data_IF_903601799820
#
_entry.id   IF_903601799820
#
_cell.length_a   1.000
_cell.length_b   1.000
_cell.length_c   1.000
_cell.angle_alpha   90.00
_cell.angle_beta   90.00
_cell.angle_gamma   90.00
#
_symmetry.space_group_name_H-M   'P 1'
#
loop_
_entity.id
_entity.type
_entity.pdbx_description
1 polymer ?
#
# COMPACT_ATOMS: atom_id res chain seq x y z
N UNK A 1 4.78 -10.20 -9.36
CA UNK A 1 5.31 -8.72 -9.52
C UNK A 1 7.25 -8.80 -9.03
N UNK A 2 7.86 -8.52 -9.08
CA UNK A 2 8.76 -8.08 -8.21
C UNK A 2 8.42 -7.64 -6.67
N UNK A 3 8.90 -8.36 -5.60
CA UNK A 3 8.01 -8.01 -4.26
C UNK A 3 9.12 -7.57 -3.15
N UNK A 4 10.64 -7.88 -3.56
CA UNK A 4 11.57 -7.67 -2.96
C UNK A 4 11.94 -5.87 -2.98
N UNK A 5 12.20 -5.67 -1.58
CA UNK A 5 12.07 -4.32 -1.79
C UNK A 5 13.34 -3.83 -0.80
N UNK A 6 14.44 -2.71 -1.06
CA UNK A 6 15.60 -2.32 -0.23
C UNK A 6 15.43 -1.09 0.37
N UNK A 7 15.24 -0.98 2.03
CA UNK A 7 15.03 0.26 2.30
C UNK A 7 16.51 0.90 3.11
N UNK A 8 16.61 2.04 2.68
CA UNK A 8 17.87 2.40 3.64
C UNK A 8 17.76 3.56 4.42
N UNK A 9 18.08 3.94 5.60
CA UNK A 9 18.06 5.02 6.07
C UNK A 9 18.28 6.24 5.76
N UNK A 10 17.79 7.43 5.52
CA UNK A 10 18.29 8.60 5.68
C UNK A 10 17.50 9.80 6.35
N UNK A 11 18.48 9.98 7.27
CA UNK A 11 18.17 10.82 8.98
C UNK A 11 16.82 10.10 9.48
N UNK A 12 15.73 10.89 9.72
CA UNK A 12 14.43 10.45 10.01
C UNK A 12 13.65 10.02 8.96
N UNK A 13 14.30 9.64 7.13
CA UNK A 13 13.43 8.82 6.58
C UNK A 13 13.92 7.82 6.05
N UNK A 14 13.04 6.69 5.67
CA UNK A 14 12.84 5.63 5.07
C UNK A 14 12.81 5.57 3.61
N UNK A 15 14.37 5.53 3.20
CA UNK A 15 14.50 5.67 1.54
C UNK A 15 13.64 4.32 0.79
N UNK A 16 12.56 4.12 -0.01
CA UNK A 16 12.66 2.67 -0.80
C UNK A 16 12.68 2.78 -1.89
N UNK A 17 13.70 2.26 -3.31
CA UNK A 17 13.95 2.10 -4.30
C UNK A 17 12.80 1.02 -4.59
N UNK A 18 11.02 2.12 -5.62
CA UNK A 18 10.20 1.31 -5.65
C UNK A 18 10.31 1.01 -7.47
N UNK A 19 9.75 -0.03 -8.25
CA UNK A 19 9.60 -0.57 -9.23
C UNK A 19 8.46 -0.06 -9.57
N UNK A 20 8.07 0.33 -10.57
CA UNK A 20 6.72 0.97 -11.65
C UNK A 20 5.65 -0.57 -10.91
N UNK A 21 5.36 -1.67 -10.39
CA UNK A 21 4.77 -2.37 -10.09
C UNK A 21 4.43 -2.08 -8.47
N UNK A 22 5.15 -1.96 -7.82
CA UNK A 22 5.41 -1.76 -6.45
C UNK A 22 4.64 -0.33 -5.67
N UNK A 23 5.11 0.53 -6.70
CA UNK A 23 4.73 2.45 -6.58
C UNK A 23 3.01 1.94 -6.90
N UNK A 24 2.79 0.92 -7.78
CA UNK A 24 1.36 1.07 -8.38
C UNK A 24 0.29 0.33 -7.69
N UNK A 25 1.16 -0.77 -7.00
CA UNK A 25 0.14 -1.83 -5.98
C UNK A 25 0.08 -0.57 -4.60
N UNK A 26 0.51 -0.09 -4.08
CA UNK A 26 0.64 0.96 -3.18
C UNK A 26 -0.17 2.04 -3.34
N UNK A 27 0.15 2.52 -4.48
CA UNK A 27 -1.02 3.67 -5.11
C UNK A 27 -2.46 2.70 -5.08
N UNK A 28 -2.74 2.07 -5.34
CA UNK A 28 -3.90 1.50 -5.99
C UNK A 28 -4.22 1.15 -4.41
N UNK A 29 -3.78 0.10 -3.43
CA UNK A 29 -4.06 0.35 -2.21
C UNK A 29 -4.60 1.43 -1.26
N UNK A 30 -3.79 2.53 -1.51
CA UNK A 30 -4.65 3.69 -0.44
C UNK A 30 -5.33 4.29 -1.57
N UNK A 31 -5.53 4.60 -3.01
CA UNK A 31 -6.51 5.11 -3.33
C UNK A 31 -7.62 4.38 -3.45
N UNK A 32 -7.77 2.81 -3.01
CA UNK A 32 -8.94 2.35 -2.75
C UNK A 32 -9.38 2.56 -1.54
N UNK A 33 -8.87 2.26 -0.14
CA UNK A 33 -9.21 3.40 0.82
C UNK A 33 -9.43 4.43 0.97
N UNK A 34 -8.92 5.79 -0.25
CA UNK A 34 -9.50 6.90 -0.30
C UNK A 34 -11.26 6.99 -0.45
N UNK A 35 -11.37 5.85 -1.65
CA UNK A 35 -12.34 6.39 -2.25
C UNK A 35 -13.58 5.63 -1.28
N UNK A 36 -13.33 5.32 -0.43
CA UNK A 36 -14.25 4.77 0.76
C UNK A 36 -14.72 5.90 1.95
N UNK A 37 -16.07 6.11 1.82
CA UNK A 37 -16.45 7.12 2.58
C UNK A 37 -16.48 6.71 4.31
N UNK A 38 -15.18 5.99 4.32
CA UNK A 38 -15.41 5.62 5.99
C UNK A 38 -15.28 6.87 6.81
N UNK A 39 -15.35 6.86 7.91
CA UNK A 39 -15.44 8.06 9.30
C UNK A 39 -13.96 7.88 10.25
N UNK A 40 -13.83 9.41 10.44
CA UNK A 40 -12.24 9.15 10.74
C UNK A 40 -11.60 8.46 11.92
N UNK A 41 -12.59 8.04 12.45
CA UNK A 41 -12.16 6.44 13.55
C UNK A 41 -11.67 5.15 12.76
N UNK A 42 -12.91 5.13 11.83
CA UNK A 42 -12.50 4.15 10.68
C UNK A 42 -11.07 3.86 10.55
N UNK A 43 -11.22 5.20 9.64
CA UNK A 43 -9.54 5.37 8.78
C UNK A 43 -8.45 5.24 9.57
N UNK A 44 -8.57 5.88 10.92
CA UNK A 44 -7.67 5.78 11.68
C UNK A 44 -7.16 4.69 11.99
N UNK A 45 -8.31 3.37 12.88
CA UNK A 45 -8.47 2.37 12.87
C UNK A 45 -7.69 1.31 11.68
N UNK A 46 -7.99 1.77 10.81
CA UNK A 46 -7.44 1.19 9.76
C UNK A 46 -6.75 0.98 8.43
N UNK A 47 -5.74 2.67 9.05
CA UNK A 47 -4.61 2.88 8.38
C UNK A 47 -3.75 3.58 9.41
N UNK A 48 -4.04 4.18 10.62
CA UNK A 48 -3.22 4.88 11.50
C UNK A 48 -3.11 6.51 10.88
N UNK A 49 -4.05 7.07 10.10
CA UNK A 49 -3.67 8.05 9.70
C UNK A 49 -4.95 8.72 9.16
N UNK A 50 -5.37 9.94 9.17
CA UNK A 50 -6.34 10.46 8.74
C UNK A 50 -6.47 10.71 7.40
N UNK A 51 -7.47 11.74 6.84
CA UNK A 51 -7.56 11.40 5.03
C UNK A 51 -6.65 12.51 4.58
N UNK A 52 -6.58 13.15 5.11
CA UNK A 52 -5.35 14.29 4.61
C UNK A 52 -4.13 13.67 4.30
N UNK A 53 -3.47 12.83 4.88
CA UNK A 53 -2.11 12.08 5.31
C UNK A 53 -2.23 11.07 4.08
N UNK A 54 -3.30 10.10 4.41
CA UNK A 54 -3.70 9.18 3.11
C UNK A 54 -3.82 9.72 2.14
N UNK A 55 -4.57 11.16 1.51
CA UNK A 55 -4.22 11.39 0.51
C UNK A 55 -3.17 12.01 -0.13
N UNK A 56 -2.27 12.79 0.92
CA UNK A 56 -0.56 13.35 0.29
C UNK A 56 0.16 11.83 0.14
N UNK A 57 -0.21 11.34 0.80
CA UNK A 57 0.80 9.88 0.53
C UNK A 57 0.20 8.76 -0.58
N UNK A 58 -0.94 8.64 -1.17
CA UNK A 58 -1.53 8.52 -2.75
C UNK A 58 -0.87 9.26 -3.34
N UNK A 59 -1.20 10.69 -3.83
CA UNK A 59 -0.93 11.41 -4.29
C UNK A 59 0.64 11.52 -4.47
N UNK A 60 1.62 11.56 -3.46
CA UNK A 60 3.10 11.46 -3.67
C UNK A 60 3.18 10.08 -4.46
N UNK A 61 2.59 9.07 -4.56
CA UNK A 61 2.67 7.52 -5.02
C UNK A 61 2.38 7.53 -6.49
N UNK A 62 1.03 8.43 -6.92
CA UNK A 62 0.83 8.70 -8.17
C UNK A 62 1.68 8.85 -9.29
N UNK A 63 1.26 8.77 -10.37
CA UNK A 63 2.62 8.61 -11.64
C UNK A 63 2.20 7.83 -12.65
N UNK A 64 2.85 7.83 -14.04
CA UNK A 64 2.98 6.99 -14.80
C UNK A 64 3.84 5.80 -14.76
N UNK A 65 3.90 5.38 -13.21
CA UNK A 65 5.30 4.34 -13.09
C UNK A 65 5.86 3.84 -13.86
N UNK A 66 6.37 4.18 -14.82
CA UNK A 66 7.45 3.77 -16.35
C UNK A 66 8.74 3.45 -15.57
N UNK A 67 9.41 3.89 -14.58
CA UNK A 67 10.92 3.59 -14.44
C UNK A 67 10.67 3.49 -12.71
N UNK A 68 12.04 2.81 -12.32
CA UNK A 68 12.07 2.71 -11.02
C UNK A 68 12.64 4.23 -10.16
N UNK A 69 11.85 4.44 -9.07
CA UNK A 69 11.85 5.74 -8.51
C UNK A 69 12.26 5.80 -6.92
N UNK A 70 13.08 6.38 -6.07
CA UNK A 70 13.36 6.90 -4.69
C UNK A 70 11.82 7.07 -4.41
N UNK A 71 11.68 6.85 -3.14
CA UNK A 71 10.29 7.37 -2.32
C UNK A 71 10.62 7.42 -1.28
N UNK A 72 11.12 8.37 -0.34
CA UNK A 72 11.02 8.71 0.91
C UNK A 72 9.68 8.83 2.28
N UNK A 73 10.03 7.96 2.85
CA UNK A 73 8.32 7.36 3.58
C UNK A 73 9.38 8.07 5.70
N UNK A 74 8.30 7.69 6.07
CA UNK A 74 8.27 8.08 7.52
C UNK A 74 7.39 6.49 8.00
N UNK A 75 7.98 6.00 9.03
CA UNK A 75 7.52 4.35 9.58
C UNK A 75 5.86 4.34 9.59
N UNK A 76 5.27 5.72 10.10
CA UNK A 76 3.63 6.01 9.99
C UNK A 76 3.07 5.71 8.30
N UNK A 77 3.87 6.42 7.72
CA UNK A 77 3.87 6.25 5.88
C UNK A 77 3.80 4.56 5.58
N UNK A 78 4.94 4.13 5.70
CA UNK A 78 4.87 2.69 5.94
C UNK A 78 4.19 1.56 6.41
N UNK A 79 3.77 2.26 7.69
CA UNK A 79 2.88 1.30 8.26
C UNK A 79 1.12 1.25 7.55
N UNK A 80 0.94 2.96 7.07
CA UNK A 80 -0.16 3.04 6.22
C UNK A 80 0.04 2.18 4.53
N UNK A 81 1.09 2.12 4.24
CA UNK A 81 0.81 0.87 2.71
C UNK A 81 0.81 -0.07 2.99
N UNK A 82 1.59 -0.80 4.19
CA UNK A 82 1.51 -1.80 5.08
C UNK A 82 -0.24 -2.38 5.44
N UNK A 83 -0.95 -1.62 5.93
CA UNK A 83 -2.01 -1.69 6.79
C UNK A 83 -3.08 -1.85 5.39
N UNK A 84 -2.90 -0.96 4.37
CA UNK A 84 -3.65 -0.95 2.94
C UNK A 84 -3.34 -2.02 2.23
N UNK A 85 -2.27 -2.40 2.31
CA UNK A 85 -2.08 -3.91 0.91
C UNK A 85 -2.77 -4.52 1.83
N UNK A 86 -2.87 -5.59 3.35
CA UNK A 86 -3.35 -6.17 4.00
C UNK A 86 -4.66 -6.21 4.20
N UNK A 87 -5.16 -5.06 4.37
CA UNK A 87 -6.92 -4.80 4.44
C UNK A 87 -7.39 -4.38 3.47
N UNK A 88 -6.91 -4.29 2.33
CA UNK A 88 -7.93 -4.07 1.02
C UNK A 88 -8.46 -5.50 0.33
N UNK A 89 -8.00 -6.10 0.26
CA UNK A 89 -8.46 -7.91 0.10
C UNK A 89 -9.31 -8.33 0.69
N UNK A 90 -9.42 -7.89 2.10
CA UNK A 90 -10.91 -8.18 3.05
C UNK A 90 -12.08 -7.52 2.23
N UNK A 91 -11.90 -6.26 1.74
CA UNK A 91 -13.16 -5.91 1.39
C UNK A 91 -14.20 -6.38 -0.28
N UNK A 92 -13.01 -7.50 -0.90
CA UNK A 92 -13.75 -8.18 -1.51
C UNK A 92 -14.14 -9.59 -1.15
N UNK A 93 -14.21 -9.56 0.07
CA UNK A 93 -14.94 -10.59 0.60
C UNK A 93 -16.39 -10.49 0.45
N UNK A 94 -17.61 -11.65 -0.45
CA UNK A 94 -18.77 -11.98 -0.15
C UNK A 94 -18.88 -12.55 1.10
N UNK A 95 -20.75 -12.81 1.21
CA UNK A 95 -21.33 -13.13 2.26
C UNK A 95 -20.83 -14.74 2.00
N UNK A 96 -20.36 -15.05 3.11
CA UNK A 96 -19.43 -16.49 3.96
C UNK A 96 -18.20 -15.86 3.69
N UNK A 97 -17.57 -15.09 3.55
CA UNK A 97 -16.18 -15.03 3.56
C UNK A 97 -15.28 -15.20 2.47
N UNK A 98 -16.27 -15.44 1.69
CA UNK A 98 -15.19 -16.02 0.10
C UNK A 98 -14.57 -14.50 -0.82
N UNK A 99 -13.29 -15.21 -1.08
CA UNK A 99 -12.52 -13.54 -1.67
C UNK A 99 -13.15 -14.02 -3.17
N UNK A 100 -13.27 -12.80 -3.90
CA UNK A 100 -13.85 -12.31 -4.88
C UNK A 100 -12.72 -12.15 -6.17
N UNK A 101 -11.71 -13.09 -6.26
CA UNK A 101 -10.06 -12.68 -7.26
C UNK A 101 -10.92 -11.32 -8.18
N UNK A 102 -11.45 -11.99 -9.23
CA UNK A 102 -12.18 -11.16 -10.60
C UNK A 102 -11.90 -9.29 -9.64
N UNK A 103 -13.45 -9.33 -9.08
CA UNK A 103 -13.34 -7.91 -8.62
C UNK A 103 -12.01 -7.10 -8.38
N UNK A 104 -10.93 -7.35 -7.25
CA UNK A 104 -9.80 -7.24 -6.70
C UNK A 104 -8.74 -7.32 -7.77
N UNK A 105 -9.33 -7.61 -8.67
CA UNK A 105 -8.23 -7.48 -9.89
C UNK A 105 -8.61 -6.89 -10.85
N UNK A 106 -9.70 -6.52 -11.37
CA UNK A 106 -10.72 -5.56 -11.85
C UNK A 106 -10.39 -3.87 -11.33
N UNK A 107 -10.30 -4.43 -10.57
CA UNK A 107 -10.02 -2.54 -9.59
C UNK A 107 -8.86 -2.43 -9.15
N UNK A 108 -7.71 -3.56 -9.07
CA UNK A 108 -6.66 -2.94 -8.60
C UNK A 108 -5.55 -3.23 -10.09
N UNK A 109 -6.16 -4.23 -10.90
CA UNK A 109 -4.70 -4.54 -11.56
C UNK A 109 -4.01 -5.41 -10.84
N UNK A 110 -4.01 -6.03 -10.23
CA UNK A 110 -3.23 -7.12 -8.94
C UNK A 110 -4.05 -7.89 -8.66
N UNK A 111 -3.40 -9.63 -8.40
CA UNK A 111 -3.86 -10.36 -7.65
C UNK A 111 -3.43 -10.31 -6.46
N UNK A 112 -4.44 -11.00 -5.53
CA UNK A 112 -4.35 -10.43 -3.78
C UNK A 112 -3.11 -11.00 -3.26
N UNK A 113 -1.51 -11.96 -4.13
CA UNK A 113 -0.83 -12.33 -3.86
C UNK A 113 0.39 -11.57 -3.84
N UNK A 114 0.25 -10.58 -4.99
CA UNK A 114 1.09 -9.45 -5.29
C UNK A 114 1.06 -8.92 -4.29
N UNK A 115 -0.43 -8.33 -3.30
CA UNK A 115 -0.60 -7.54 -2.51
C UNK A 115 0.37 -8.42 -1.14
N UNK A 116 0.09 -9.16 -0.73
CA UNK A 116 0.11 -10.31 0.73
C UNK A 116 1.82 -10.28 0.33
N UNK A 117 2.50 -10.62 -0.68
CA UNK A 117 4.05 -10.56 -0.91
C UNK A 117 4.62 -9.17 -0.75
N UNK A 118 3.70 -8.17 -1.17
CA UNK A 118 4.48 -6.77 -1.23
C UNK A 118 4.51 -6.14 -0.01
N UNK A 119 3.14 -6.71 1.17
CA UNK A 119 3.41 -6.57 2.42
C UNK A 119 4.27 -7.11 2.86
N UNK A 120 4.74 -8.17 3.32
CA UNK A 120 5.53 -9.27 3.31
C UNK A 120 6.93 -8.68 3.11
N UNK A 121 7.39 -8.29 1.95
CA UNK A 121 8.66 -7.86 1.67
C UNK A 121 8.82 -6.20 2.41
N UNK A 122 7.76 -5.50 2.72
CA UNK A 122 7.99 -4.34 3.49
C UNK A 122 8.56 -4.70 5.18
N UNK A 123 8.20 -5.21 5.37
CA UNK A 123 8.41 -5.85 6.74
C UNK A 123 10.19 -6.49 6.71
N UNK A 124 10.20 -7.72 5.84
CA UNK A 124 11.87 -8.52 5.51
C UNK A 124 12.73 -6.69 5.89
N UNK A 125 11.92 -5.93 4.40
CA UNK A 125 13.05 -4.74 4.34
C UNK A 125 13.54 -4.01 5.44
N UNK A 126 12.12 -3.71 6.51
CA UNK A 126 12.58 -3.17 7.78
C UNK A 126 12.97 -3.49 8.74
N UNK A 127 13.23 -5.21 8.49
CA UNK A 127 14.12 -5.66 9.96
C UNK A 127 15.60 -6.12 9.62
N UNK A 128 15.76 -5.54 8.33
CA UNK A 128 16.92 -5.59 7.48
C UNK A 128 17.77 -3.99 7.62
N UNK A 129 17.20 -3.22 8.60
CA UNK A 129 17.49 -1.79 8.52
C UNK A 129 18.32 -1.57 9.72
#
# INVERSE_FOLDING_TARGET
MRTQLRLTRDGDALVARLAPSQASAMYEALSHVRERELGDIELALLVGADRETVGRLTDRLAGPHVESADFRFTVGELHMVHSALTSVPTMFLVRGGAFTEEPFHIRTGFYRENFDALAHGLLEAAAGL
#
